data_IF_517212770488
#
_entry.id   IF_517212770488
#
_cell.length_a   1.000
_cell.length_b   1.000
_cell.length_c   1.000
_cell.angle_alpha   90.00
_cell.angle_beta   90.00
_cell.angle_gamma   90.00
#
_symmetry.space_group_name_H-M   'P 1'
#
loop_
_entity.id
_entity.type
_entity.pdbx_description
1 polymer ?
#
# COMPACT_ATOMS: atom_id res chain seq x y z
N UNK A 1 1.41 14.43 -1.29
CA UNK A 1 1.92 12.74 -1.22
C UNK A 1 1.59 12.08 -2.16
N UNK A 2 2.30 10.93 -1.93
CA UNK A 2 2.86 10.48 -3.59
C UNK A 2 2.84 8.55 -3.56
N UNK A 3 3.54 8.78 -1.78
CA UNK A 3 3.83 7.25 -1.42
C UNK A 3 3.61 7.40 -0.05
N UNK A 4 4.33 6.18 0.55
CA UNK A 4 3.59 5.58 2.20
C UNK A 4 4.61 4.11 1.82
N UNK A 5 5.78 4.48 2.84
CA UNK A 5 6.47 2.66 2.80
C UNK A 5 5.45 2.34 4.30
N UNK A 6 5.52 0.96 4.11
CA UNK A 6 4.66 0.11 5.18
C UNK A 6 5.07 -1.02 5.74
N UNK A 7 5.27 -1.83 6.60
CA UNK A 7 5.54 -2.88 6.80
C UNK A 7 5.11 -4.26 6.10
N UNK A 8 5.24 -5.43 6.31
CA UNK A 8 4.92 -6.39 4.94
C UNK A 8 3.64 -6.76 5.68
N UNK A 9 3.80 -7.31 6.66
CA UNK A 9 2.32 -7.83 7.49
C UNK A 9 0.83 -6.89 6.61
N UNK A 10 0.69 -5.93 6.66
CA UNK A 10 0.32 -4.59 6.72
C UNK A 10 -0.14 -4.99 4.86
N UNK A 11 0.70 -4.65 4.44
CA UNK A 11 0.89 -4.91 2.95
C UNK A 11 0.56 -6.26 2.55
N UNK A 12 0.34 -7.61 2.85
CA UNK A 12 -0.03 -9.03 2.72
C UNK A 12 -1.71 -8.75 2.75
N UNK A 13 -1.74 -7.98 3.69
CA UNK A 13 -3.37 -7.95 4.64
C UNK A 13 -3.89 -7.20 2.79
N UNK A 14 -3.74 -5.99 2.87
CA UNK A 14 -4.03 -5.26 2.02
C UNK A 14 -3.61 -5.63 0.50
N UNK A 15 -3.39 -6.41 0.46
CA UNK A 15 -2.89 -7.10 -1.26
C UNK A 15 -4.05 -7.86 -1.60
N UNK A 16 -4.04 -9.05 -0.32
CA UNK A 16 -5.25 -9.96 -0.49
C UNK A 16 -6.94 -9.37 -0.68
N UNK A 17 -7.23 -8.04 -0.18
CA UNK A 17 -8.11 -7.40 -0.08
C UNK A 17 -8.84 -6.92 -0.84
N UNK A 18 -7.24 -6.45 -1.93
CA UNK A 18 -7.20 -5.68 -3.18
C UNK A 18 -7.59 -6.96 -4.35
N UNK A 19 -7.04 -8.15 -3.97
CA UNK A 19 -7.24 -9.03 -5.02
C UNK A 19 -8.49 -9.32 -5.14
N UNK A 20 -9.45 -9.53 -4.50
CA UNK A 20 -10.52 -10.25 -4.15
C UNK A 20 -11.77 -8.80 -4.64
N UNK A 21 -10.97 -7.86 -4.96
CA UNK A 21 -11.64 -6.84 -5.60
C UNK A 21 -11.44 -6.37 -7.38
N UNK A 22 -10.83 -7.79 -7.48
CA UNK A 22 -9.85 -7.60 -8.89
C UNK A 22 -9.10 -6.55 -9.21
N UNK A 23 -8.42 -5.82 -7.89
CA UNK A 23 -7.90 -4.70 -8.18
C UNK A 23 -6.19 -5.03 -7.69
N UNK A 24 -4.78 -4.62 -7.57
CA UNK A 24 -3.79 -4.73 -7.83
C UNK A 24 -2.92 -3.18 -7.13
N UNK A 25 -2.81 -2.98 -6.02
CA UNK A 25 -2.15 -1.67 -5.41
C UNK A 25 -0.86 -1.75 -6.17
N UNK A 26 -0.82 -0.81 -6.42
CA UNK A 26 0.79 -0.24 -7.16
C UNK A 26 1.41 -0.41 -6.11
N UNK A 27 2.59 -1.18 -6.08
CA UNK A 27 3.40 -1.21 -4.70
C UNK A 27 5.18 -1.19 -5.61
N UNK A 28 5.99 -1.02 -4.85
CA UNK A 28 7.33 -1.34 -4.62
C UNK A 28 8.26 -2.37 -3.70
N UNK A 29 8.69 -3.79 -3.76
CA UNK A 29 9.41 -4.10 -2.42
C UNK A 29 10.90 -3.79 -1.81
N UNK A 30 11.11 -3.21 -1.09
CA UNK A 30 12.52 -2.99 -1.06
C UNK A 30 12.77 -3.63 0.27
N UNK A 31 13.95 -3.74 0.63
CA UNK A 31 14.85 -4.51 2.16
C UNK A 31 15.37 -3.57 3.06
N UNK A 32 15.21 -3.61 4.20
CA UNK A 32 15.52 -2.89 5.48
C UNK A 32 16.18 -4.04 6.35
N UNK A 33 17.23 -3.28 7.36
CA UNK A 33 17.02 -4.01 8.74
C UNK A 33 16.32 -3.70 9.59
N UNK A 34 15.98 -4.44 10.64
CA UNK A 34 14.96 -3.84 12.13
C UNK A 34 16.18 -3.92 12.90
N UNK A 35 15.68 -3.09 13.95
CA UNK A 35 16.88 -2.61 15.46
C UNK A 35 17.66 -3.84 15.76
N UNK A 36 17.18 -5.72 15.26
CA UNK A 36 18.21 -6.52 15.96
C UNK A 36 19.21 -6.87 15.15
N UNK A 37 19.18 -5.89 13.47
CA UNK A 37 19.80 -6.39 12.30
C UNK A 37 19.34 -7.37 11.36
N UNK A 38 18.00 -7.59 11.65
CA UNK A 38 17.85 -8.97 10.70
C UNK A 38 16.92 -8.17 9.15
N UNK A 39 17.61 -8.71 8.34
CA UNK A 39 16.97 -7.94 6.87
C UNK A 39 15.28 -8.09 7.25
N UNK A 40 14.56 -7.70 6.58
CA UNK A 40 12.64 -7.49 6.62
C UNK A 40 12.55 -6.66 5.68
N UNK A 41 11.18 -7.36 5.05
CA UNK A 41 10.76 -6.73 3.56
C UNK A 41 9.95 -5.35 3.87
N UNK A 42 10.56 -4.50 3.74
CA UNK A 42 9.18 -3.09 3.08
C UNK A 42 8.35 -2.75 1.93
N UNK A 43 7.74 -2.19 1.76
CA UNK A 43 6.50 -1.98 0.79
C UNK A 43 6.34 -0.50 0.55
N UNK A 44 6.56 0.00 -0.55
CA UNK A 44 6.26 1.59 -0.85
C UNK A 44 5.00 1.10 -1.73
N UNK A 45 3.79 1.75 -1.65
CA UNK A 45 2.59 1.55 -2.15
C UNK A 45 2.30 3.24 -2.66
N UNK A 46 1.63 3.48 -3.94
CA UNK A 46 1.47 4.46 -4.78
C UNK A 46 0.09 4.78 -3.42
N UNK A 47 0.12 6.52 -3.46
CA UNK A 47 -1.00 6.95 -2.92
C UNK A 47 -1.49 8.26 -3.88
N UNK A 48 -2.54 8.72 -3.75
CA UNK A 48 -3.43 9.92 -3.99
C UNK A 48 -2.85 10.85 -3.20
N UNK A 49 -3.72 10.70 -2.22
CA UNK A 49 -4.26 11.49 -0.86
C UNK A 49 -4.51 10.24 0.00
N UNK A 50 -4.80 11.25 1.17
CA UNK A 50 -5.31 10.93 2.75
C UNK A 50 -6.53 11.68 2.57
N UNK A 51 -7.41 10.54 3.07
CA UNK A 51 -8.96 11.05 2.90
C UNK A 51 -9.15 11.27 4.26
N UNK A 52 -9.35 10.30 5.20
CA UNK A 52 -9.37 10.71 6.85
C UNK A 52 -8.47 10.28 7.52
N UNK A 53 -7.94 10.58 8.75
CA UNK A 53 -7.21 10.01 10.00
C UNK A 53 -7.93 10.03 11.58
N UNK A 54 -7.75 9.06 12.18
CA UNK A 54 -8.20 9.14 13.14
C UNK A 54 -6.81 9.24 14.15
N UNK A 55 -6.98 9.14 15.74
CA UNK A 55 -5.36 8.72 16.45
C UNK A 55 -4.56 7.25 15.90
N UNK A 56 -5.49 6.27 15.21
CA UNK A 56 -5.06 4.64 15.51
C UNK A 56 -4.56 4.79 13.89
N UNK A 57 -5.08 4.93 12.71
CA UNK A 57 -5.15 5.14 11.75
C UNK A 57 -5.18 6.11 10.70
N UNK A 58 -4.45 5.83 9.67
CA UNK A 58 -5.26 6.86 8.00
C UNK A 58 -5.58 5.83 6.95
N UNK A 59 -6.63 6.50 6.34
CA UNK A 59 -7.67 5.85 5.42
C UNK A 59 -6.67 6.77 4.31
N UNK A 60 -6.12 6.16 3.39
CA UNK A 60 -5.62 6.71 2.09
C UNK A 60 -6.28 6.10 0.93
N UNK A 61 -6.42 7.38 0.10
CA UNK A 61 -6.60 6.82 -1.55
C UNK A 61 -5.36 6.89 -2.34
N UNK A 62 -5.44 5.29 -2.04
CA UNK A 62 -4.69 4.29 -2.66
C UNK A 62 -4.85 4.12 -4.42
N UNK A 63 -3.30 4.08 -5.08
CA UNK A 63 -3.06 3.92 -6.74
C UNK A 63 -3.78 2.10 -6.86
N UNK A 64 -4.20 1.77 -8.37
CA UNK A 64 -4.10 0.23 -8.53
C UNK A 64 -4.11 0.36 -9.81
N UNK A 65 -4.20 -1.37 -9.91
CA UNK A 65 -4.35 -1.65 -11.28
C UNK A 65 -5.40 -2.23 -11.05
N UNK A 66 -6.33 -2.63 -12.52
CA UNK A 66 -7.04 -3.45 -12.64
C UNK A 66 -6.80 -5.05 -12.72
N UNK A 67 -7.10 -6.09 -12.30
CA UNK A 67 -6.60 -7.36 -13.01
C UNK A 67 -7.98 -7.95 -13.65
N UNK A 68 -8.92 -6.74 -13.83
CA UNK A 68 -10.15 -7.88 -14.96
C UNK A 68 -9.71 -7.62 -16.32
N UNK A 69 -8.53 -6.30 -16.57
CA UNK A 69 -8.55 -6.48 -18.00
C UNK A 69 -7.65 -7.79 -18.91
N UNK A 70 -7.72 -7.74 -19.97
CA UNK A 70 -6.81 -8.73 -20.90
C UNK A 70 -5.88 -8.38 -21.59
N UNK A 71 -6.24 -6.97 -21.52
CA UNK A 71 -4.76 -6.32 -22.56
C UNK A 71 -3.90 -6.11 -21.28
N UNK A 72 -2.62 -5.95 -21.56
CA UNK A 72 -1.77 -5.29 -20.06
C UNK A 72 -1.75 -4.05 -20.65
N UNK A 73 -2.82 -3.41 -20.21
CA UNK A 73 -2.99 -2.01 -20.19
C UNK A 73 -2.68 -1.41 -18.66
N UNK A 74 -1.44 -0.64 -18.84
CA UNK A 74 -0.77 -0.48 -16.77
C UNK A 74 -1.53 0.44 -16.96
N UNK A 75 -2.68 1.12 -17.27
CA UNK A 75 -3.47 2.56 -16.27
C UNK A 75 -3.58 1.72 -15.28
N UNK A 76 -2.74 3.41 -14.05
CA UNK A 76 -2.67 3.22 -12.78
C UNK A 76 -4.45 4.23 -12.68
N UNK A 77 -5.19 3.13 -11.69
CA UNK A 77 -6.55 4.52 -10.89
C UNK A 77 -6.14 4.73 -9.91
N UNK A 78 -6.91 5.80 -9.29
CA UNK A 78 -7.01 6.32 -8.17
C UNK A 78 -8.47 6.35 -7.80
N UNK A 79 -8.20 5.39 -6.14
CA UNK A 79 -9.75 5.29 -5.83
C UNK A 79 -10.04 4.29 -4.53
N UNK A 80 -8.46 3.42 -4.40
CA UNK A 80 -8.96 2.39 -3.03
C UNK A 80 -8.82 3.00 -2.08
N UNK A 81 -9.67 2.82 -1.76
CA UNK A 81 -9.72 3.52 0.15
C UNK A 81 -9.17 2.33 1.04
N UNK A 82 -8.36 2.73 1.71
CA UNK A 82 -7.69 1.58 2.52
C UNK A 82 -6.98 2.09 3.48
N UNK A 83 -7.43 1.58 5.30
CA UNK A 83 -7.21 2.12 6.51
C UNK A 83 -5.79 1.47 6.80
N UNK A 84 -5.15 2.47 6.99
CA UNK A 84 -3.60 1.44 7.43
C UNK A 84 -3.49 1.94 8.75
N UNK A 85 -3.37 1.15 10.44
CA UNK A 85 -2.40 1.36 11.29
C UNK A 85 -1.13 2.12 11.30
N UNK A 86 -1.40 3.27 11.96
CA UNK A 86 0.26 4.12 12.29
C UNK A 86 1.24 3.39 12.75
N UNK A 87 0.91 2.52 13.49
CA UNK A 87 2.39 1.98 13.69
C UNK A 87 2.53 0.64 12.63
N UNK A 88 1.63 0.44 11.99
CA UNK A 88 2.49 -0.29 10.47
C UNK A 88 3.05 0.56 9.55
N UNK A 89 2.79 1.84 9.59
CA UNK A 89 3.61 3.02 8.39
C UNK A 89 4.80 3.26 9.02
N UNK A 90 5.99 3.10 7.57
CA UNK A 90 7.32 3.32 8.36
C UNK A 90 7.51 4.75 8.04
N UNK A 91 7.26 5.43 6.90
CA UNK A 91 7.55 6.55 6.34
C UNK A 91 6.01 6.81 5.08
N UNK A 92 6.42 8.36 5.40
CA UNK A 92 5.36 9.27 4.12
C UNK A 92 5.76 10.23 3.61
N UNK A 93 5.80 9.96 2.18
CA UNK A 93 6.60 10.71 1.27
C UNK A 93 5.71 11.58 0.44
#
# INVERSE_FOLDING_TARGET
MKSITIKSWIYEEIQSKAFCQSKTIVWNKQYDFDDNGDEIAIYTIGVKDIIKETEKAICFNCKYWSTRSYRPNFTVYDGYKVWIPKSAILKMA
#
